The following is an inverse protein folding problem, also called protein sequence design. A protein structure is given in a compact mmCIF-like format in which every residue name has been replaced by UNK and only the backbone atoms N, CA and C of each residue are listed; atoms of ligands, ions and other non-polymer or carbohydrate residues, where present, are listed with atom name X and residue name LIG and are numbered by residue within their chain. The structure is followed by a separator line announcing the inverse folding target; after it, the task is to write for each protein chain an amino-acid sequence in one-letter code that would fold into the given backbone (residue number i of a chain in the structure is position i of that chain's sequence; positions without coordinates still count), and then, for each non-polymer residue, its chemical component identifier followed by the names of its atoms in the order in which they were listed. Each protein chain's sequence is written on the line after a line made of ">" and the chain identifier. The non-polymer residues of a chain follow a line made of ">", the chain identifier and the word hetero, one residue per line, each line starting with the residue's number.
data_IF_115761100049
#
_entry.id   IF_115761100049
#
_cell.length_a   1.000
_cell.length_b   1.000
_cell.length_c   1.000
_cell.angle_alpha   90.00
_cell.angle_beta   90.00
_cell.angle_gamma   90.00
#
_symmetry.space_group_name_H-M   'P 1'
#
loop_
_entity.id
_entity.type
_entity.pdbx_description
1 polymer ?
#
# COMPACT_ATOMS: atom_id res chain seq x y z
N UNK A 1 -6.80 8.73 -38.54
CA UNK A 1 -7.94 9.63 -38.16
C UNK A 1 -7.40 9.95 -36.79
N UNK A 2 -6.74 10.64 -35.89
CA UNK A 2 -6.42 10.89 -34.82
C UNK A 2 -7.07 11.54 -34.32
N UNK A 3 -8.22 11.42 -33.17
CA UNK A 3 -8.87 11.93 -32.42
C UNK A 3 -8.26 12.39 -31.53
N UNK A 4 -7.88 13.89 -31.63
CA UNK A 4 -7.19 14.68 -30.56
C UNK A 4 -8.13 15.15 -30.34
N UNK A 5 -8.44 14.63 -29.21
CA UNK A 5 -9.30 15.71 -27.80
C UNK A 5 -8.89 17.20 -27.26
N UNK A 6 -9.51 17.84 -27.55
CA UNK A 6 -8.42 19.36 -27.13
C UNK A 6 -8.34 19.06 -25.83
N UNK A 7 -7.28 20.20 -25.51
CA UNK A 7 -7.26 20.25 -23.66
C UNK A 7 -8.62 20.80 -23.03
N UNK A 8 -8.97 21.72 -23.63
CA UNK A 8 -10.36 22.25 -23.10
C UNK A 8 -11.88 21.70 -23.05
N UNK A 9 -11.84 20.34 -23.86
CA UNK A 9 -12.67 18.88 -23.42
C UNK A 9 -12.24 18.54 -22.72
N UNK A 10 -10.83 18.13 -22.19
CA UNK A 10 -10.63 17.41 -20.54
C UNK A 10 -10.50 18.06 -19.51
N UNK A 11 -10.89 20.00 -19.62
CA UNK A 11 -11.08 20.73 -18.53
C UNK A 11 -12.49 20.22 -18.24
N UNK A 12 -13.40 20.49 -19.52
CA UNK A 12 -15.00 19.63 -19.03
C UNK A 12 -15.18 18.45 -18.62
N UNK A 13 -14.73 17.90 -19.32
CA UNK A 13 -14.48 16.17 -18.51
C UNK A 13 -13.82 16.63 -16.78
N UNK A 14 -12.88 16.86 -16.75
CA UNK A 14 -12.52 17.07 -15.17
C UNK A 14 -13.19 17.53 -14.23
N UNK A 15 -13.93 18.88 -14.88
CA UNK A 15 -14.80 19.74 -13.54
C UNK A 15 -15.83 18.95 -13.54
N UNK A 16 -16.89 18.02 -14.51
CA UNK A 16 -18.10 16.67 -14.47
C UNK A 16 -17.35 16.08 -13.35
N UNK A 17 -16.54 15.56 -13.49
CA UNK A 17 -15.66 14.21 -12.69
C UNK A 17 -15.68 14.54 -11.34
N UNK A 18 -15.32 16.09 -10.91
CA UNK A 18 -14.73 16.81 -9.97
C UNK A 18 -16.44 17.51 -8.81
N UNK A 19 -17.03 17.87 -9.71
CA UNK A 19 -18.24 18.04 -9.25
C UNK A 19 -19.40 16.63 -8.86
N UNK A 20 -18.50 15.58 -9.63
CA UNK A 20 -19.98 14.49 -8.95
C UNK A 20 -19.24 13.61 -7.91
N UNK A 21 -17.53 14.27 -7.90
CA UNK A 21 -17.21 13.30 -7.02
C UNK A 21 -17.55 13.91 -5.81
N UNK A 22 -17.40 15.06 -5.82
CA UNK A 22 -17.98 16.34 -4.51
C UNK A 22 -19.73 15.85 -4.19
N UNK A 23 -20.58 15.54 -4.98
CA UNK A 23 -21.61 15.42 -4.78
C UNK A 23 -21.89 14.36 -3.90
N UNK A 24 -21.15 13.26 -4.45
CA UNK A 24 -21.11 12.11 -3.79
C UNK A 24 -20.40 11.40 -2.71
N UNK A 25 -19.49 12.72 -2.05
CA UNK A 25 -18.54 12.13 -1.15
C UNK A 25 -18.82 13.53 -0.55
N UNK A 26 -18.46 13.02 0.98
CA UNK A 26 -17.93 14.13 1.92
C UNK A 26 -16.66 14.72 2.20
N UNK A 27 -16.44 15.49 2.19
CA UNK A 27 -14.82 16.11 2.73
C UNK A 27 -14.06 14.95 3.28
N UNK A 28 -14.48 14.70 4.22
CA UNK A 28 -13.57 13.08 5.10
C UNK A 28 -13.11 12.16 4.23
N UNK A 29 -14.22 11.72 3.67
CA UNK A 29 -14.00 10.10 2.33
C UNK A 29 -12.80 11.03 1.50
N UNK A 30 -13.12 12.32 0.87
CA UNK A 30 -12.36 12.78 -0.30
C UNK A 30 -10.65 12.60 0.75
N UNK A 31 -10.57 13.28 1.58
CA UNK A 31 -9.47 13.56 2.24
C UNK A 31 -8.99 11.93 2.55
N UNK A 32 -9.40 11.35 3.03
CA UNK A 32 -9.28 9.63 3.49
C UNK A 32 -8.77 8.93 2.15
N UNK A 33 -9.62 8.95 0.97
CA UNK A 33 -9.24 8.63 -0.01
C UNK A 33 -8.20 9.22 -0.67
N UNK A 34 -7.58 10.42 -0.67
CA UNK A 34 -6.73 10.78 -1.43
C UNK A 34 -5.14 10.59 -0.47
N UNK A 35 -5.35 10.62 0.97
CA UNK A 35 -4.11 10.12 1.77
C UNK A 35 -3.58 8.80 1.96
N UNK A 36 -5.16 7.62 1.04
CA UNK A 36 -4.68 6.30 1.29
C UNK A 36 -4.16 6.00 0.08
N UNK A 37 -3.89 6.79 -1.14
CA UNK A 37 -3.34 6.62 -2.39
C UNK A 37 -1.75 7.41 -2.56
N UNK A 38 -1.07 8.49 -1.29
CA UNK A 38 -0.29 8.93 -1.61
C UNK A 38 1.04 8.39 -0.59
N UNK A 39 1.80 7.87 -1.38
CA UNK A 39 3.07 7.15 -0.64
C UNK A 39 4.03 7.88 -0.27
N UNK A 40 4.08 9.47 -0.34
CA UNK A 40 5.21 9.41 0.54
C UNK A 40 4.24 11.02 1.72
N UNK A 41 5.22 11.30 2.45
CA UNK A 41 4.57 13.06 2.96
C UNK A 41 4.49 13.98 2.03
N UNK A 42 2.90 14.36 3.03
CA UNK A 42 2.33 15.63 2.11
C UNK A 42 1.69 17.07 3.06
N UNK A 43 1.83 17.53 2.60
CA UNK A 43 1.14 18.77 3.20
C UNK A 43 -0.19 18.68 3.62
N UNK A 44 -0.67 19.13 4.29
CA UNK A 44 -2.66 19.69 4.55
C UNK A 44 -3.05 20.38 3.23
N UNK A 45 -2.30 21.20 2.48
CA UNK A 45 -2.85 22.09 1.56
C UNK A 45 -2.75 21.12 0.30
N UNK A 46 -1.53 20.69 -0.04
CA UNK A 46 -1.45 19.66 -0.80
C UNK A 46 -2.54 18.66 -1.19
N UNK A 47 -2.84 17.64 0.21
CA UNK A 47 -4.36 17.05 0.29
C UNK A 47 -5.62 17.91 0.34
N UNK A 48 -5.34 19.08 0.51
CA UNK A 48 -6.64 20.11 0.28
C UNK A 48 -6.87 20.04 -1.23
N UNK A 49 -6.12 20.19 -2.42
CA UNK A 49 -6.75 20.36 -3.73
C UNK A 49 -6.79 19.45 -4.31
N UNK A 50 -5.99 18.02 -3.90
CA UNK A 50 -6.57 16.58 -4.60
C UNK A 50 -8.29 16.39 -4.14
N UNK A 51 -8.44 16.62 -3.01
CA UNK A 51 -9.49 15.99 -2.11
C UNK A 51 -10.61 17.22 -2.10
N UNK A 52 -10.50 18.31 -3.37
CA UNK A 52 -11.25 19.51 -3.31
C UNK A 52 -11.86 20.10 -2.03
N UNK A 53 -11.62 20.68 -1.38
CA UNK A 53 -12.00 21.30 0.37
C UNK A 53 -10.83 21.82 0.69
N UNK A 54 -10.95 22.27 1.54
CA UNK A 54 -10.36 23.66 1.97
C UNK A 54 -9.45 23.15 2.81
N UNK A 55 -7.80 24.09 3.26
CA UNK A 55 -6.58 23.64 3.67
C UNK A 55 -7.16 22.52 4.84
N UNK A 56 -8.09 23.93 6.01
CA UNK A 56 -8.39 23.80 7.58
C UNK A 56 -9.04 22.51 7.75
N UNK A 57 -9.76 22.14 6.10
CA UNK A 57 -10.98 21.25 6.57
C UNK A 57 -9.80 19.71 5.90
N UNK A 58 -9.27 20.02 5.42
CA UNK A 58 -8.42 18.76 5.47
C UNK A 58 -7.19 18.65 6.32
N UNK A 59 -6.94 19.28 6.85
CA UNK A 59 -6.05 19.62 8.07
C UNK A 59 -6.48 19.01 9.75
N UNK A 60 -8.29 19.01 9.65
CA UNK A 60 -8.94 18.83 10.66
C UNK A 60 -9.53 17.18 10.78
N UNK A 61 -9.47 16.39 9.04
CA UNK A 61 -9.72 15.09 8.90
C UNK A 61 -8.42 14.53 8.64
N UNK A 62 -6.93 14.78 8.49
CA UNK A 62 -6.37 14.19 8.64
C UNK A 62 -5.37 14.62 9.73
N UNK A 63 -5.86 15.03 11.17
CA UNK A 63 -5.45 14.96 11.80
C UNK A 63 -6.72 13.59 12.62
N UNK A 64 -7.70 13.89 12.17
CA UNK A 64 -8.41 13.07 13.04
C UNK A 64 -8.09 11.26 12.87
N UNK A 65 -7.81 11.31 11.13
CA UNK A 65 -7.17 9.80 10.74
C UNK A 65 -6.13 9.51 11.70
N UNK A 66 -4.91 10.64 11.69
CA UNK A 66 -4.15 10.58 12.82
C UNK A 66 -4.53 9.71 14.29
N UNK A 67 -5.42 10.49 14.94
CA UNK A 67 -5.66 9.97 16.37
C UNK A 67 -6.24 8.53 15.84
N UNK A 68 -7.22 8.07 14.56
CA UNK A 68 -7.69 6.52 14.41
C UNK A 68 -6.50 5.63 13.73
N UNK A 69 -4.88 6.51 13.71
CA UNK A 69 -3.95 5.85 13.19
C UNK A 69 -4.45 4.93 11.66
N UNK A 70 -5.11 5.66 11.34
CA UNK A 70 -4.86 5.61 9.69
C UNK A 70 -3.68 6.55 8.91
N UNK A 71 -3.35 7.52 9.91
CA UNK A 71 -2.36 8.64 8.96
C UNK A 71 -1.38 8.34 10.11
N UNK A 72 -0.14 8.76 9.84
CA UNK A 72 1.01 9.42 10.76
C UNK A 72 1.00 10.76 10.35
N UNK A 73 2.31 11.37 11.13
CA UNK A 73 2.36 12.62 11.12
C UNK A 73 4.48 12.73 10.61
N UNK A 74 4.63 13.43 9.89
CA UNK A 74 6.49 13.89 10.32
C UNK A 74 6.29 15.36 10.13
N UNK A 75 7.48 15.61 10.23
CA UNK A 75 7.90 17.17 9.96
C UNK A 75 8.23 16.96 8.34
N UNK A 76 7.44 18.15 7.83
CA UNK A 76 7.71 18.37 6.27
C UNK A 76 9.19 19.34 6.18
N UNK A 77 9.08 19.51 4.96
CA UNK A 77 10.50 20.45 4.47
C UNK A 77 10.98 21.67 4.99
N UNK A 78 9.66 22.41 5.16
CA UNK A 78 9.92 23.70 5.46
C UNK A 78 9.84 23.47 7.18
N UNK A 79 9.21 22.47 8.26
CA UNK A 79 9.01 22.15 9.05
C UNK A 79 7.34 22.39 10.06
N UNK A 80 6.81 22.25 8.93
CA UNK A 80 5.49 22.06 9.00
C UNK A 80 5.22 20.76 9.33
N UNK A 81 3.95 20.29 9.39
CA UNK A 81 3.47 18.75 9.67
C UNK A 81 2.66 18.27 8.37
N UNK A 82 3.58 17.33 7.97
CA UNK A 82 3.27 16.57 6.60
C UNK A 82 2.68 15.47 7.09
N UNK A 83 1.85 14.60 6.16
CA UNK A 83 0.82 13.36 6.38
C UNK A 83 1.29 12.32 5.09
N UNK A 84 1.47 10.93 5.74
CA UNK A 84 1.15 10.08 5.17
C UNK A 84 0.60 8.98 5.94
N UNK A 85 0.20 8.41 4.72
CA UNK A 85 -0.82 6.68 5.19
C UNK A 85 0.09 5.85 6.22
N UNK A 86 -0.52 5.61 7.24
CA UNK A 86 0.08 4.64 8.41
C UNK A 86 0.52 3.02 7.54
N UNK A 87 1.71 2.87 7.74
CA UNK A 87 2.45 1.46 7.44
C UNK A 87 1.35 0.66 7.84
N UNK A 88 0.80 0.46 9.15
CA UNK A 88 0.47 -0.37 10.19
C UNK A 88 -1.03 -0.43 9.53
N UNK A 89 -1.64 0.60 9.55
CA UNK A 89 -2.93 0.63 8.69
C UNK A 89 -3.37 -0.09 7.55
N UNK A 90 -2.27 0.66 6.96
CA UNK A 90 -2.02 -0.42 5.23
C UNK A 90 -2.35 -1.71 5.40
N UNK A 91 -1.03 -2.40 6.19
CA UNK A 91 -1.22 -4.17 6.31
C UNK A 91 -2.33 -4.52 7.24
N UNK A 92 -3.01 -3.53 7.82
CA UNK A 92 -4.35 -3.67 8.61
C UNK A 92 -5.76 -4.12 7.44
N UNK A 93 -5.81 -2.90 6.27
CA UNK A 93 -6.76 -2.87 5.43
C UNK A 93 -6.82 -4.14 4.27
N UNK A 94 -5.04 -4.41 3.81
CA UNK A 94 -5.16 -5.40 3.14
C UNK A 94 -5.00 -6.90 3.65
N UNK A 95 -4.75 -7.21 4.57
CA UNK A 95 -4.75 -8.02 5.75
C UNK A 95 -6.13 -8.68 5.44
N UNK A 96 -7.17 -7.30 6.17
CA UNK A 96 -9.23 -7.87 5.61
C UNK A 96 -9.44 -8.24 4.55
N UNK A 97 -8.92 -7.23 3.23
CA UNK A 97 -9.58 -7.48 2.00
C UNK A 97 -8.64 -8.77 1.63
N UNK A 98 -7.34 -9.58 2.00
CA UNK A 98 -7.19 -10.67 1.27
C UNK A 98 -8.18 -11.75 2.13
N UNK A 99 -8.44 -11.48 3.29
CA UNK A 99 -9.04 -12.16 4.37
C UNK A 99 -10.61 -12.45 4.09
N UNK A 100 -11.39 -11.78 3.24
CA UNK A 100 -12.54 -11.61 2.77
C UNK A 100 -12.14 -12.59 1.42
N UNK A 101 -11.51 -12.68 0.81
CA UNK A 101 -10.99 -13.03 -0.89
C UNK A 101 -10.56 -14.89 -0.76
N UNK A 102 -9.86 -14.65 0.31
CA UNK A 102 -8.73 -16.12 0.64
C UNK A 102 -8.99 -16.73 1.96
N UNK A 103 -9.25 -18.03 1.98
CA UNK A 103 -9.42 -18.68 3.07
C UNK A 103 -8.19 -18.81 3.67
N UNK A 104 -8.21 -18.88 5.02
CA UNK A 104 -6.93 -19.20 5.69
C UNK A 104 -6.04 -20.64 5.30
N UNK A 105 -6.43 -21.43 4.52
CA UNK A 105 -5.93 -22.68 4.32
C UNK A 105 -5.34 -22.17 2.86
N UNK A 106 -6.20 -21.87 1.98
CA UNK A 106 -5.66 -21.42 0.91
C UNK A 106 -4.01 -20.28 0.85
N UNK A 107 -4.58 -19.74 2.10
CA UNK A 107 -2.94 -18.67 2.02
C UNK A 107 -2.03 -19.18 2.54
N UNK A 108 -2.10 -20.50 3.51
CA UNK A 108 -0.67 -21.20 3.80
C UNK A 108 -0.16 -21.75 2.62
N UNK A 109 -1.07 -22.37 1.31
CA UNK A 109 -0.54 -23.02 0.16
C UNK A 109 0.18 -21.38 -0.47
N UNK A 110 -0.38 -20.25 -0.97
CA UNK A 110 0.11 -19.17 -1.75
C UNK A 110 1.41 -18.85 -1.12
N UNK A 111 1.51 -18.54 0.32
CA UNK A 111 2.85 -18.39 1.38
C UNK A 111 4.12 -19.24 0.65
N UNK A 112 3.70 -20.44 0.91
CA UNK A 112 4.39 -21.74 0.59
C UNK A 112 5.26 -21.57 -1.36
N UNK A 113 4.35 -21.27 -1.91
CA UNK A 113 4.46 -20.78 -3.10
C UNK A 113 5.54 -19.60 -3.30
N UNK A 114 4.57 -18.43 -2.86
CA UNK A 114 5.73 -17.60 -3.47
C UNK A 114 7.33 -17.54 -2.38
N UNK A 115 7.05 -18.23 -1.43
CA UNK A 115 8.80 -18.67 -0.47
C UNK A 115 9.57 -19.64 -1.61
N UNK A 116 8.84 -20.38 -2.41
CA UNK A 116 9.53 -21.17 -3.22
C UNK A 116 10.20 -20.18 -4.47
N UNK A 117 9.48 -19.52 -4.38
CA UNK A 117 9.74 -18.24 -5.82
C UNK A 117 10.71 -17.51 -5.75
N UNK A 118 10.54 -17.18 -4.10
CA UNK A 118 11.49 -16.01 -3.88
C UNK A 118 12.81 -16.74 -3.45
N UNK A 119 12.83 -18.24 -3.09
CA UNK A 119 14.30 -18.94 -3.18
C UNK A 119 14.93 -18.96 -5.15
N UNK A 120 14.26 -19.57 -5.59
CA UNK A 120 14.69 -19.51 -7.03
C UNK A 120 14.46 -18.45 -7.78
N UNK A 121 14.37 -16.94 -7.19
CA UNK A 121 15.10 -15.98 -7.72
C UNK A 121 16.47 -15.69 -6.98
N UNK A 122 16.52 -16.07 -5.46
CA UNK A 122 17.84 -16.13 -4.72
C UNK A 122 18.71 -17.11 -5.25
N UNK A 123 18.48 -18.45 -6.00
CA UNK A 123 19.38 -19.21 -6.16
C UNK A 123 19.54 -18.62 -7.83
N UNK A 124 19.09 -18.17 -9.22
CA UNK A 124 19.35 -17.66 -10.08
C UNK A 124 20.19 -16.43 -9.67
N UNK A 125 19.83 -15.61 -8.91
CA UNK A 125 20.76 -14.10 -8.93
C UNK A 125 21.68 -14.29 -7.68
N UNK A 126 22.18 -15.49 -6.85
CA UNK A 126 22.50 -14.98 -5.97
C UNK A 126 22.85 -14.46 -4.67
N UNK A 127 21.67 -12.96 -4.91
CA UNK A 127 21.81 -12.48 -3.71
C UNK A 127 20.38 -12.84 -3.12
N UNK A 128 20.45 -11.99 -1.85
CA UNK A 128 18.95 -11.77 -1.00
C UNK A 128 17.63 -11.55 -1.29
N UNK A 129 17.84 -10.67 -2.20
CA UNK A 129 17.10 -9.09 -2.83
C UNK A 129 17.32 -8.70 -3.98
N UNK A 130 16.10 -8.11 -4.66
CA UNK A 130 16.16 -7.46 -6.02
C UNK A 130 17.08 -6.14 -5.64
N UNK A 131 17.29 -5.18 -4.49
CA UNK A 131 17.71 -4.12 -4.43
C UNK A 131 18.82 -4.20 -4.27
N UNK A 132 19.95 -5.40 -3.56
CA UNK A 132 20.68 -5.99 -3.46
C UNK A 132 22.14 -6.21 -4.93
N UNK A 133 21.02 -6.95 -5.81
CA UNK A 133 20.67 -7.50 -7.28
C UNK A 133 21.42 -5.94 -7.66
N UNK A 134 20.27 -4.62 -7.73
CA UNK A 134 20.33 -3.44 -8.51
C UNK A 134 21.88 -2.91 -7.95
N UNK A 135 22.02 -3.25 -7.05
CA UNK A 135 23.25 -2.29 -5.68
C UNK A 135 24.48 -3.15 -6.82
N UNK A 136 24.78 -4.29 -6.77
CA UNK A 136 25.74 -5.10 -7.30
C UNK A 136 26.08 -4.87 -9.02
N UNK A 137 24.90 -4.80 -9.29
CA UNK A 137 24.89 -4.39 -10.93
C UNK A 137 25.71 -2.73 -11.03
N UNK A 138 25.27 -2.13 -9.96
CA UNK A 138 25.64 -0.39 -10.09
C UNK A 138 27.46 -0.63 -9.76
N UNK A 139 27.63 -1.55 -8.89
CA UNK A 139 29.01 -1.41 -8.71
C UNK A 139 30.17 -2.18 -10.02
N UNK A 140 29.50 -3.02 -10.19
CA UNK A 140 30.19 -4.03 -11.77
C UNK A 140 30.13 -2.62 -12.69
N UNK A 141 29.08 -2.10 -12.78
CA UNK A 141 29.28 -0.89 -14.29
C UNK A 141 30.28 -0.10 -14.12
N UNK A 142 29.96 0.48 -12.72
CA UNK A 142 31.41 1.58 -11.89
C UNK A 142 32.79 0.86 -11.99
N UNK A 143 32.97 -0.26 -12.00
CA UNK A 143 34.54 -0.91 -12.06
C UNK A 143 34.96 -0.95 -13.18
N UNK A 144 33.85 -2.04 -14.41
CA UNK A 144 34.38 -2.92 -15.24
C UNK A 144 34.42 -2.41 -16.95
N UNK A 145 33.49 -1.28 -16.90
CA UNK A 145 33.77 -0.51 -18.41
C UNK A 145 33.25 -1.01 -19.38
N UNK A 146 32.04 -1.36 -19.20
CA UNK A 146 31.31 -2.42 -20.51
C UNK A 146 31.40 -3.73 -20.87
N UNK A 147 31.17 -4.69 -19.80
CA UNK A 147 30.91 -6.25 -20.21
C UNK A 147 29.38 -6.26 -20.52
N UNK A 148 29.29 -6.38 -21.39
CA UNK A 148 27.77 -7.22 -21.86
C UNK A 148 26.94 -8.30 -20.16
N UNK A 149 26.50 -7.53 -19.37
CA UNK A 149 25.80 -8.55 -18.32
C UNK A 149 24.30 -8.66 -19.08
N UNK A 150 24.03 -10.21 -18.59
CA UNK A 150 22.68 -10.50 -18.59
C UNK A 150 21.67 -9.29 -17.51
N UNK A 151 21.98 -8.37 -18.06
CA UNK A 151 20.46 -7.32 -17.17
C UNK A 151 19.86 -8.34 -16.86
N UNK A 152 19.39 -7.87 -15.50
CA UNK A 152 17.72 -8.41 -15.22
C UNK A 152 17.03 -7.46 -15.66
N UNK A 153 16.23 -8.61 -16.61
CA UNK A 153 15.01 -7.75 -16.96
C UNK A 153 14.00 -6.66 -15.88
N UNK A 154 13.49 -5.32 -16.09
CA UNK A 154 12.99 -4.83 -15.09
C UNK A 154 11.87 -5.57 -14.60
N UNK A 155 10.93 -6.26 -15.34
CA UNK A 155 10.26 -7.54 -14.81
C UNK A 155 10.00 -8.15 -13.96
N UNK A 156 11.09 -8.95 -14.51
CA UNK A 156 11.50 -9.68 -13.35
C UNK A 156 11.91 -9.37 -12.28
N UNK A 157 12.83 -8.12 -11.83
CA UNK A 157 12.98 -7.22 -10.61
C UNK A 157 11.63 -6.84 -9.77
N UNK A 158 10.51 -6.36 -11.11
CA UNK A 158 9.57 -5.92 -10.33
C UNK A 158 8.17 -6.64 -9.81
N UNK A 159 8.70 -7.93 -10.96
CA UNK A 159 7.91 -9.39 -9.94
C UNK A 159 8.59 -9.41 -8.89
N UNK A 160 9.67 -9.73 -8.76
CA UNK A 160 10.55 -10.35 -7.46
C UNK A 160 10.04 -9.34 -6.19
N UNK A 161 10.37 -8.38 -6.66
CA UNK A 161 9.63 -6.88 -5.62
C UNK A 161 7.77 -7.31 -4.96
N UNK A 162 7.50 -7.52 -5.81
CA UNK A 162 5.89 -8.19 -5.91
C UNK A 162 5.37 -9.01 -4.80
N UNK A 163 6.52 -10.22 -5.46
CA UNK A 163 5.95 -11.41 -4.64
C UNK A 163 6.72 -10.85 -3.29
N UNK A 164 7.72 -10.23 -2.97
CA UNK A 164 8.05 -9.67 -1.39
C UNK A 164 7.14 -9.08 -1.10
N UNK A 165 6.85 -8.36 -1.55
CA UNK A 165 5.63 -7.32 -0.58
C UNK A 165 4.47 -8.43 -0.47
N UNK A 166 3.49 -9.11 -1.38
CA UNK A 166 1.98 -9.83 -1.11
C UNK A 166 2.45 -11.17 -0.38
N UNK A 167 3.53 -11.44 -0.14
CA UNK A 167 4.23 -12.30 0.80
C UNK A 167 4.60 -11.90 2.13
N UNK A 168 4.65 -10.40 2.63
CA UNK A 168 4.51 -10.15 3.95
C UNK A 168 2.81 -9.89 3.95
N UNK A 169 2.16 -9.10 3.18
CA UNK A 169 0.69 -8.95 3.26
C UNK A 169 0.17 -10.21 3.63
N UNK A 170 0.48 -11.71 2.76
CA UNK A 170 -0.46 -12.57 3.33
C UNK A 170 0.30 -12.97 4.61
N UNK A 171 1.41 -13.03 4.98
CA UNK A 171 1.70 -13.79 6.28
C UNK A 171 1.00 -13.06 7.31
N UNK A 172 1.09 -11.43 6.77
CA UNK A 172 0.24 -10.74 8.31
C UNK A 172 -1.54 -10.77 8.31
N UNK A 173 -2.01 -11.68 6.62
CA UNK A 173 -3.53 -12.07 7.14
C UNK A 173 -3.74 -13.15 7.81
N UNK A 174 -2.82 -13.76 7.58
CA UNK A 174 -2.69 -15.23 8.51
C UNK A 174 -2.68 -15.10 9.29
N UNK A 175 -1.65 -13.66 10.04
CA UNK A 175 -1.45 -13.77 11.55
C UNK A 175 -2.55 -13.40 12.43
N UNK A 176 -3.09 -12.54 11.32
CA UNK A 176 -4.50 -11.94 11.38
C UNK A 176 -5.62 -13.03 12.37
N UNK A 177 -6.15 -13.85 11.15
CA UNK A 177 -6.72 -14.70 10.95
C UNK A 177 -6.74 -15.49 12.29
N UNK A 178 -5.36 -15.71 12.25
CA UNK A 178 -5.26 -16.85 14.11
C UNK A 178 -4.78 -16.02 14.79
N UNK A 179 -5.25 -15.01 15.13
CA UNK A 179 -5.06 -14.06 16.87
C UNK A 179 -6.92 -14.36 16.68
N UNK A 180 -7.73 -14.03 15.29
CA UNK A 180 -9.29 -13.93 15.64
C UNK A 180 -9.52 -15.20 16.06
N UNK A 181 -9.21 -16.01 16.12
CA UNK A 181 -9.25 -17.78 16.09
C UNK A 181 -9.17 -17.96 17.86
N UNK A 182 -8.25 -16.69 18.05
CA UNK A 182 -8.32 -17.23 20.04
C UNK A 182 -8.96 -16.19 20.46
N UNK A 183 -9.29 -15.12 20.09
CA UNK A 183 -10.12 -14.03 20.41
C UNK A 183 -11.63 -15.05 20.59
N UNK A 184 -12.15 -15.27 19.53
CA UNK A 184 -13.53 -15.93 19.69
C UNK A 184 -13.50 -17.53 20.20
N UNK A 185 -12.64 -17.56 20.28
CA UNK A 185 -12.24 -19.34 21.18
C UNK A 185 -12.67 -19.16 22.14
N UNK A 186 -12.15 -18.55 23.29
CA UNK A 186 -12.09 -17.84 24.25
C UNK A 186 -13.68 -16.93 24.70
N UNK A 187 -14.34 -16.50 23.63
CA UNK A 187 -15.51 -16.09 23.52
C UNK A 187 -16.91 -17.02 24.03
N UNK A 188 -16.81 -18.08 23.49
CA UNK A 188 -17.18 -19.77 22.94
C UNK A 188 -17.42 -20.75 24.21
N UNK A 189 -15.92 -20.24 24.86
CA UNK A 189 -15.72 -21.32 26.48
C UNK A 189 -16.35 -20.69 27.36
N UNK A 190 -16.48 -18.93 27.72
CA UNK A 190 -16.81 -18.62 28.91
C UNK A 190 -18.48 -18.60 28.65
N UNK A 191 -19.36 -18.64 27.48
CA UNK A 191 -21.18 -19.13 27.41
C UNK A 191 -21.15 -20.88 28.12
N UNK A 192 -20.49 -21.47 27.67
CA UNK A 192 -20.28 -23.10 28.19
C UNK A 192 -20.67 -22.82 29.89
N UNK A 193 -19.85 -21.97 30.57
CA UNK A 193 -19.71 -22.09 32.05
C UNK A 193 -20.85 -21.26 32.89
N UNK A 194 -21.60 -20.99 32.44
CA UNK A 194 -22.67 -19.99 32.45
C UNK A 194 -23.84 -21.16 32.70
N UNK A 195 -23.97 -21.83 32.37
CA UNK A 195 -25.16 -22.98 32.24
C UNK A 195 -24.93 -24.16 32.76
N UNK A 196 -23.94 -24.52 34.01
CA UNK A 196 -23.74 -24.99 35.13
C UNK A 196 -24.29 -25.06 36.60
#
# INVERSE_FOLDING_TARGET
>A
MSDKTSPDDFEDINKVVSDEWQSETTPYERVRHVIAHTYSPVSAETVSGDAETSPKTARKHLNALADEGFVVTTTGEHGGTAYRRSPESLVVEQAADILEHVSPDELVTRIAEMRDRLNDYRAEYGVASPEELTIEQTNQTLAEGDFRQSEIDAETLQDWQTTRRNLAFANAALSIANAEQFVDGDSRSTDDNILA
#
